data_IF_789442877474
#
_entry.id   IF_789442877474
#
_cell.length_a   1.000
_cell.length_b   1.000
_cell.length_c   1.000
_cell.angle_alpha   90.00
_cell.angle_beta   90.00
_cell.angle_gamma   90.00
#
_symmetry.space_group_name_H-M   'P 1'
#
loop_
_entity.id
_entity.type
_entity.pdbx_description
1 polymer ?
#
# COMPACT_ATOMS: atom_id res chain seq x y z
N UNK A 1 8.17 103.38 14.19
CA UNK A 1 8.45 101.87 14.14
C UNK A 1 9.95 101.33 13.62
N UNK A 2 11.01 100.89 14.34
CA UNK A 2 12.26 100.11 13.68
C UNK A 2 12.39 98.84 13.73
N UNK A 3 12.33 98.43 12.47
CA UNK A 3 12.46 96.74 12.58
C UNK A 3 13.50 97.07 12.60
N UNK A 4 14.23 96.08 13.73
CA UNK A 4 15.67 95.14 13.57
C UNK A 4 15.33 94.17 12.94
N UNK A 5 16.59 94.34 12.01
CA UNK A 5 17.22 92.97 10.98
C UNK A 5 18.44 92.80 11.80
N UNK A 6 18.56 91.83 12.62
CA UNK A 6 19.87 91.28 12.98
C UNK A 6 20.62 90.79 11.39
N UNK A 7 21.71 91.26 11.47
CA UNK A 7 22.55 90.54 10.62
C UNK A 7 23.35 89.54 10.99
N UNK A 8 22.83 88.24 10.65
CA UNK A 8 22.96 87.05 11.14
C UNK A 8 24.61 86.53 10.47
N UNK A 9 25.37 86.07 10.56
CA UNK A 9 26.91 85.80 10.50
C UNK A 9 26.87 85.49 9.16
N UNK A 10 28.18 85.88 8.56
CA UNK A 10 28.43 85.82 6.85
C UNK A 10 28.21 84.58 6.61
N UNK A 11 28.18 84.10 5.49
CA UNK A 11 27.96 83.23 4.65
C UNK A 11 29.20 82.45 5.06
N UNK A 12 30.42 82.85 4.68
CA UNK A 12 31.86 82.06 5.07
C UNK A 12 31.74 82.12 6.10
N UNK A 13 31.58 82.33 7.44
CA UNK A 13 31.37 82.09 8.62
C UNK A 13 30.78 80.97 9.14
N UNK A 14 29.75 80.84 8.49
CA UNK A 14 28.78 79.32 8.38
C UNK A 14 29.75 78.00 8.03
N UNK A 15 30.06 78.79 6.50
CA UNK A 15 30.87 77.23 5.92
C UNK A 15 32.27 76.81 6.79
N UNK A 16 32.58 77.77 7.19
CA UNK A 16 34.20 77.23 8.29
C UNK A 16 33.34 76.95 9.62
N UNK A 17 32.22 77.26 10.42
CA UNK A 17 31.80 76.27 11.39
C UNK A 17 31.04 74.87 10.87
N UNK A 18 30.35 75.02 9.88
CA UNK A 18 29.82 73.44 9.72
C UNK A 18 31.32 72.64 9.01
N UNK A 19 32.29 73.01 8.93
CA UNK A 19 33.51 72.13 8.24
C UNK A 19 34.30 71.65 9.46
N UNK A 20 34.56 72.58 10.16
CA UNK A 20 34.90 72.69 11.74
C UNK A 20 33.93 71.61 12.44
N UNK A 21 32.97 71.88 12.72
CA UNK A 21 32.06 70.65 13.21
C UNK A 21 32.23 69.40 12.60
N UNK A 22 32.01 69.47 11.18
CA UNK A 22 32.05 68.04 10.41
C UNK A 22 33.57 66.77 10.91
N UNK A 23 34.48 67.98 10.99
CA UNK A 23 36.07 67.48 11.40
C UNK A 23 35.78 67.05 12.72
N UNK A 24 34.86 67.64 13.74
CA UNK A 24 35.13 67.60 14.90
C UNK A 24 34.18 66.08 15.27
N UNK A 25 32.97 66.10 14.87
CA UNK A 25 32.12 64.77 14.81
C UNK A 25 32.45 63.53 13.96
N UNK A 26 33.60 63.90 12.91
CA UNK A 26 35.23 62.46 12.75
C UNK A 26 35.69 62.23 13.07
N UNK A 27 36.34 63.31 14.34
CA UNK A 27 37.18 62.96 15.16
C UNK A 27 36.96 62.01 16.84
N UNK A 28 35.50 62.87 16.45
CA UNK A 28 34.82 62.31 18.17
C UNK A 28 34.62 60.78 17.54
N UNK A 29 34.07 60.80 16.46
CA UNK A 29 33.67 59.22 16.10
C UNK A 29 34.61 57.95 15.93
N UNK A 30 35.97 58.88 15.62
CA UNK A 30 37.56 57.95 15.12
C UNK A 30 37.73 57.61 16.73
N UNK A 31 37.64 58.71 17.63
CA UNK A 31 38.68 58.32 19.04
C UNK A 31 37.78 57.49 19.82
N UNK A 32 36.83 57.84 20.16
CA UNK A 32 35.85 57.69 21.25
C UNK A 32 35.23 56.39 21.02
N UNK A 33 34.99 55.62 19.60
CA UNK A 33 33.73 54.55 19.41
C UNK A 33 31.78 54.73 19.78
N UNK A 34 31.90 56.15 19.55
CA UNK A 34 30.61 56.72 20.61
C UNK A 34 30.02 56.27 19.48
N UNK A 35 29.74 55.87 18.38
CA UNK A 35 28.61 55.81 17.09
C UNK A 35 28.70 53.94 17.15
N UNK A 36 29.37 53.19 17.60
CA UNK A 36 29.26 52.05 17.68
C UNK A 36 28.04 51.22 18.78
N UNK A 37 28.50 52.11 19.79
CA UNK A 37 27.39 51.78 20.62
C UNK A 37 25.41 52.56 20.25
N UNK A 38 25.41 53.80 19.60
CA UNK A 38 24.26 54.35 19.34
C UNK A 38 23.65 53.26 17.97
N UNK A 39 24.28 52.57 17.41
CA UNK A 39 24.17 51.70 16.19
C UNK A 39 23.61 50.39 16.79
N UNK A 40 24.33 49.92 17.94
CA UNK A 40 23.87 48.69 18.63
C UNK A 40 22.11 49.04 19.00
N UNK A 41 22.31 50.17 19.92
CA UNK A 41 21.00 50.58 20.31
C UNK A 41 19.62 50.52 19.34
N UNK A 42 19.84 51.40 17.82
CA UNK A 42 19.17 51.90 16.96
C UNK A 42 18.61 50.40 16.07
N UNK A 43 19.86 49.22 15.98
CA UNK A 43 19.61 47.91 16.02
C UNK A 43 18.79 47.64 16.66
N UNK A 44 18.88 47.54 18.14
CA UNK A 44 18.01 46.73 19.02
C UNK A 44 16.65 47.58 18.75
N UNK A 45 15.88 48.64 18.39
CA UNK A 45 14.89 49.47 17.78
C UNK A 45 14.19 48.78 16.56
N UNK A 46 14.98 48.50 15.84
CA UNK A 46 14.49 48.38 14.62
C UNK A 46 14.04 46.46 14.74
N UNK A 47 14.79 45.62 15.26
CA UNK A 47 14.75 44.53 15.65
C UNK A 47 13.21 44.16 15.94
N UNK A 48 12.49 44.57 17.25
CA UNK A 48 11.11 44.30 17.26
C UNK A 48 10.26 44.84 16.53
N UNK A 49 10.20 45.89 15.51
CA UNK A 49 9.67 46.71 14.21
C UNK A 49 9.38 45.42 13.13
N UNK A 50 10.68 44.67 13.33
CA UNK A 50 10.61 43.58 12.07
C UNK A 50 10.37 41.90 12.59
N UNK A 51 9.68 41.84 13.80
CA UNK A 51 9.38 40.88 14.48
C UNK A 51 7.94 40.61 14.32
N UNK A 52 7.24 42.43 14.37
CA UNK A 52 6.01 42.66 14.49
C UNK A 52 5.49 42.68 12.40
N UNK A 53 6.65 42.95 11.88
CA UNK A 53 6.52 42.68 10.75
C UNK A 53 5.73 40.98 9.58
N UNK A 54 6.59 40.44 10.30
CA UNK A 54 6.74 38.84 9.68
C UNK A 54 5.71 38.15 10.73
N UNK A 55 5.03 38.79 11.77
CA UNK A 55 3.97 38.06 12.54
C UNK A 55 2.63 37.86 11.46
N UNK A 56 2.16 39.29 10.82
CA UNK A 56 1.23 38.33 10.57
C UNK A 56 1.31 37.39 8.87
N UNK A 57 2.53 37.57 8.43
CA UNK A 57 2.91 35.98 7.39
C UNK A 57 2.19 34.71 8.17
N UNK A 58 3.24 34.50 9.15
CA UNK A 58 3.31 33.43 9.55
C UNK A 58 1.67 32.38 10.51
N UNK A 59 1.38 33.53 11.09
CA UNK A 59 0.41 33.21 11.84
C UNK A 59 -1.07 33.01 10.55
N UNK A 60 -1.53 34.11 9.64
CA UNK A 60 -2.57 33.06 8.84
C UNK A 60 -1.57 32.59 7.80
N UNK A 61 -0.13 31.81 7.34
CA UNK A 61 0.00 30.61 6.97
C UNK A 61 -0.43 29.59 7.74
N UNK A 62 -0.41 29.97 9.19
CA UNK A 62 -1.13 28.60 10.03
C UNK A 62 -1.92 28.11 10.13
N UNK A 63 -2.65 29.52 9.58
CA UNK A 63 -4.57 29.41 10.50
C UNK A 63 -5.10 28.92 8.82
N UNK A 64 -4.65 29.16 7.59
CA UNK A 64 -4.58 28.31 6.59
C UNK A 64 -4.48 27.00 6.47
N UNK A 65 -3.25 27.04 6.87
CA UNK A 65 -2.62 25.03 6.36
C UNK A 65 -3.57 24.21 7.47
N UNK A 66 -4.35 24.71 8.83
CA UNK A 66 -4.90 24.17 10.12
C UNK A 66 -6.69 23.48 8.89
N UNK A 67 -6.76 24.92 8.30
CA UNK A 67 -8.43 25.04 7.74
C UNK A 67 -8.09 23.87 6.46
N UNK A 68 -7.42 24.07 5.76
CA UNK A 68 -7.29 23.07 4.85
C UNK A 68 -6.89 21.79 4.94
N UNK A 69 -5.96 21.37 5.95
CA UNK A 69 -6.08 20.17 6.89
C UNK A 69 -7.54 19.86 7.21
N UNK A 70 -8.07 20.71 8.02
CA UNK A 70 -9.86 19.89 8.34
C UNK A 70 -10.78 19.93 7.43
N UNK A 71 -10.41 20.87 6.22
CA UNK A 71 -11.49 20.25 5.46
C UNK A 71 -11.31 19.01 4.62
N UNK A 72 -9.94 18.80 4.49
CA UNK A 72 -9.48 17.74 3.77
C UNK A 72 -9.26 16.05 4.61
N UNK A 73 -9.66 16.47 6.00
CA UNK A 73 -9.95 15.54 6.89
C UNK A 73 -11.42 15.02 6.78
N UNK A 74 -12.27 16.27 6.83
CA UNK A 74 -13.70 15.87 6.81
C UNK A 74 -14.11 15.68 5.49
N UNK A 75 -13.29 15.73 4.21
CA UNK A 75 -14.04 15.29 3.00
C UNK A 75 -13.39 13.35 3.11
N UNK A 76 -12.10 13.43 3.68
CA UNK A 76 -11.99 12.05 3.90
C UNK A 76 -12.21 11.21 4.67
N UNK A 77 -12.85 11.66 5.71
CA UNK A 77 -14.10 10.80 6.73
C UNK A 77 -15.37 10.65 6.21
N UNK A 78 -15.82 11.90 5.36
CA UNK A 78 -17.37 11.77 4.87
C UNK A 78 -16.99 10.57 3.83
N UNK A 79 -16.17 10.85 2.89
CA UNK A 79 -15.85 9.20 2.06
C UNK A 79 -15.54 8.21 2.46
N UNK A 80 -14.63 7.76 3.22
CA UNK A 80 -14.41 6.69 4.10
C UNK A 80 -15.59 6.20 5.21
N UNK A 81 -16.71 7.14 5.51
CA UNK A 81 -17.91 6.74 5.93
C UNK A 81 -18.74 6.15 5.04
N UNK A 82 -18.82 6.82 3.69
CA UNK A 82 -19.49 6.20 2.35
C UNK A 82 -18.99 5.04 2.11
N UNK A 83 -17.84 4.66 1.74
CA UNK A 83 -17.46 3.56 1.36
C UNK A 83 -17.61 2.81 2.71
N UNK A 84 -17.27 2.56 3.86
CA UNK A 84 -18.03 1.86 5.15
C UNK A 84 -19.36 1.49 5.12
N UNK A 85 -20.42 1.82 4.69
CA UNK A 85 -21.81 2.25 4.19
C UNK A 85 -21.73 0.84 3.29
N UNK A 86 -20.87 1.24 1.95
CA UNK A 86 -21.36 0.28 0.57
C UNK A 86 -20.84 -0.71 1.00
N UNK A 87 -19.82 -0.95 1.75
CA UNK A 87 -19.30 -2.71 2.01
C UNK A 87 -20.29 -3.01 3.45
N UNK A 88 -20.46 -2.45 3.86
CA UNK A 88 -21.31 -2.67 4.88
C UNK A 88 -22.69 -3.59 4.45
N UNK A 89 -23.43 -2.66 3.22
CA UNK A 89 -24.39 -3.15 2.60
C UNK A 89 -24.16 -4.44 1.57
N UNK A 90 -22.95 -4.35 0.93
CA UNK A 90 -22.63 -5.66 0.37
C UNK A 90 -22.14 -7.00 1.37
N UNK A 91 -21.88 -6.28 2.81
CA UNK A 91 -21.56 -7.69 3.24
C UNK A 91 -22.89 -8.09 3.79
N UNK A 92 -24.11 -7.32 3.89
CA UNK A 92 -25.47 -8.08 4.56
C UNK A 92 -25.88 -8.59 3.06
N UNK A 93 -25.95 -8.26 2.17
CA UNK A 93 -26.25 -9.49 0.75
C UNK A 93 -25.47 -10.09 0.71
N UNK A 94 -24.01 -10.26 0.94
CA UNK A 94 -23.20 -11.38 0.87
C UNK A 94 -23.62 -12.63 2.09
N UNK A 95 -23.71 -12.59 3.05
CA UNK A 95 -24.55 -13.11 4.34
C UNK A 95 -25.31 -13.51 4.00
N UNK A 96 -26.52 -12.84 3.45
CA UNK A 96 -28.19 -13.31 2.45
C UNK A 96 -28.31 -14.45 1.72
N UNK A 97 -27.05 -13.77 0.76
CA UNK A 97 -27.16 -15.08 -0.18
C UNK A 97 -25.81 -16.81 0.62
N UNK A 98 -25.29 -16.09 1.38
CA UNK A 98 -24.30 -17.54 2.32
C UNK A 98 -25.45 -18.09 2.82
N UNK A 99 -26.51 -17.66 3.51
CA UNK A 99 -27.60 -18.33 4.26
C UNK A 99 -28.78 -18.92 3.42
N UNK A 100 -29.11 -18.31 2.23
CA UNK A 100 -29.76 -19.15 1.20
C UNK A 100 -29.01 -19.93 0.61
N UNK A 101 -27.66 -20.11 0.13
CA UNK A 101 -26.87 -21.10 -0.32
C UNK A 101 -27.22 -22.45 0.57
N UNK A 102 -26.34 -22.20 2.51
CA UNK A 102 -26.48 -23.40 3.03
C UNK A 102 -27.91 -23.99 3.02
N UNK A 103 -29.19 -22.79 2.96
CA UNK A 103 -30.33 -23.44 2.90
C UNK A 103 -30.76 -24.44 1.57
N UNK A 104 -30.59 -24.10 0.86
CA UNK A 104 -30.55 -24.97 -0.61
C UNK A 104 -29.93 -26.23 -0.48
N UNK A 105 -28.45 -26.00 0.01
CA UNK A 105 -27.83 -27.09 0.04
C UNK A 105 -28.04 -28.13 1.37
N UNK A 106 -28.77 -27.65 2.35
CA UNK A 106 -29.53 -28.34 3.41
C UNK A 106 -30.48 -29.26 2.67
N UNK A 107 -31.42 -28.49 1.73
CA UNK A 107 -32.47 -29.14 1.30
C UNK A 107 -31.48 -30.66 0.34
N UNK A 108 -30.88 -30.53 -0.21
CA UNK A 108 -30.09 -31.47 -1.36
C UNK A 108 -29.55 -32.31 -0.08
N UNK A 109 -29.70 -32.44 0.64
CA UNK A 109 -28.83 -33.22 1.58
C UNK A 109 -26.84 -33.42 1.39
N UNK A 110 -26.91 -31.98 0.85
CA UNK A 110 -25.47 -31.86 0.60
C UNK A 110 -24.32 -31.17 1.73
N UNK A 111 -23.53 -31.68 2.08
CA UNK A 111 -22.64 -31.09 2.87
C UNK A 111 -22.47 -29.65 3.01
N UNK A 112 -22.60 -28.80 4.03
CA UNK A 112 -22.21 -27.66 4.25
C UNK A 112 -20.92 -27.33 4.58
N UNK A 113 -20.28 -26.62 3.53
CA UNK A 113 -18.69 -25.99 4.13
C UNK A 113 -18.40 -25.12 5.19
N UNK A 114 -18.17 -25.43 6.26
CA UNK A 114 -17.88 -25.06 7.60
C UNK A 114 -16.73 -23.66 7.03
N UNK A 115 -16.72 -22.60 8.10
CA UNK A 115 -16.12 -21.57 8.12
C UNK A 115 -14.32 -21.25 7.72
N UNK A 116 -13.89 -21.59 7.00
CA UNK A 116 -12.60 -21.76 6.95
C UNK A 116 -11.42 -20.86 7.89
N UNK A 117 -10.61 -21.44 9.01
CA UNK A 117 -10.13 -20.67 9.55
C UNK A 117 -8.76 -19.96 9.04
N UNK A 118 -8.76 -18.68 9.11
CA UNK A 118 -7.78 -17.68 8.52
C UNK A 118 -6.77 -16.92 9.26
N UNK A 119 -5.63 -16.66 9.09
CA UNK A 119 -4.47 -16.04 10.10
C UNK A 119 -3.18 -15.18 9.14
N UNK A 120 -3.31 -14.61 9.59
CA UNK A 120 -2.71 -13.31 8.79
C UNK A 120 -0.76 -13.76 9.12
N UNK A 121 -0.14 -13.44 8.19
CA UNK A 121 1.22 -13.99 8.21
C UNK A 121 2.36 -12.75 7.68
N UNK A 122 3.25 -12.23 7.85
CA UNK A 122 3.75 -11.07 7.32
C UNK A 122 4.84 -11.88 6.65
N UNK A 123 5.45 -11.60 4.86
CA UNK A 123 6.52 -11.43 4.76
C UNK A 123 7.93 -11.30 5.20
N UNK A 124 8.59 -11.81 5.51
CA UNK A 124 10.00 -12.02 5.77
C UNK A 124 11.33 -12.12 5.26
N UNK A 125 11.47 -12.68 3.97
CA UNK A 125 12.25 -12.65 3.41
C UNK A 125 11.98 -13.45 1.38
N UNK A 126 12.29 -12.77 0.69
CA UNK A 126 12.13 -13.50 -0.64
C UNK A 126 13.47 -14.26 -0.88
N UNK A 127 13.32 -15.43 -1.51
CA UNK A 127 14.32 -16.55 -1.62
C UNK A 127 15.04 -15.94 -2.70
N UNK A 128 16.45 -15.64 -2.99
CA UNK A 128 16.71 -15.48 -4.44
C UNK A 128 17.21 -16.57 -5.12
N UNK A 129 16.97 -17.42 -5.11
CA UNK A 129 16.91 -19.09 -5.82
C UNK A 129 16.45 -18.64 -7.58
N UNK A 130 17.27 -18.11 -8.10
CA UNK A 130 16.84 -18.22 -9.73
C UNK A 130 15.78 -19.21 -10.28
N UNK A 131 16.16 -20.16 -9.65
CA UNK A 131 15.52 -21.56 -10.08
C UNK A 131 14.11 -21.65 -9.60
N UNK A 132 14.02 -21.30 -8.71
CA UNK A 132 12.31 -21.55 -7.80
C UNK A 132 11.73 -20.35 -7.25
N UNK A 133 10.91 -19.71 -7.35
CA UNK A 133 9.98 -18.29 -6.92
C UNK A 133 9.47 -18.94 -5.62
N UNK A 134 9.96 -18.80 -4.19
CA UNK A 134 10.02 -18.81 -3.04
C UNK A 134 9.56 -17.39 -2.22
N UNK A 135 8.82 -17.49 -1.27
CA UNK A 135 9.16 -16.89 -0.09
C UNK A 135 9.10 -17.26 0.82
N UNK A 136 9.88 -16.59 2.38
CA UNK A 136 9.83 -16.74 3.67
C UNK A 136 8.77 -15.91 4.44
N UNK A 137 7.71 -16.55 5.48
CA UNK A 137 6.63 -16.50 6.17
C UNK A 137 6.89 -16.30 7.63
N UNK A 138 6.48 -15.50 8.46
CA UNK A 138 6.64 -15.39 10.16
C UNK A 138 5.97 -16.56 10.27
N UNK A 139 5.23 -17.16 10.03
CA UNK A 139 4.67 -18.53 10.67
C UNK A 139 5.23 -20.03 10.50
N UNK A 140 5.21 -20.74 11.52
CA UNK A 140 5.72 -21.99 11.71
C UNK A 140 4.97 -22.91 11.93
N UNK A 141 5.10 -24.01 12.37
CA UNK A 141 4.77 -25.34 13.18
C UNK A 141 4.09 -24.53 14.26
N UNK A 142 4.28 -23.67 15.47
CA UNK A 142 3.75 -23.49 16.40
C UNK A 142 2.85 -22.30 16.21
N UNK A 143 2.01 -22.14 15.08
CA UNK A 143 1.16 -21.69 14.40
C UNK A 143 0.27 -22.44 13.63
N UNK A 144 0.20 -23.99 13.93
CA UNK A 144 -0.24 -24.66 13.26
C UNK A 144 -0.07 -25.43 11.90
N UNK A 145 0.72 -24.31 10.83
CA UNK A 145 0.92 -24.44 9.79
C UNK A 145 1.67 -25.69 9.13
N UNK A 146 0.82 -26.43 8.05
CA UNK A 146 1.42 -27.32 7.29
C UNK A 146 1.55 -27.46 5.99
N UNK A 147 1.82 -28.52 5.46
CA UNK A 147 2.74 -28.32 3.95
C UNK A 147 1.57 -28.57 3.59
N UNK A 148 1.65 -27.89 1.88
CA UNK A 148 0.64 -27.78 1.10
C UNK A 148 -0.74 -26.90 1.65
N UNK A 149 -0.70 -25.94 2.56
CA UNK A 149 -1.64 -24.93 3.07
C UNK A 149 -1.89 -24.34 1.73
N UNK A 150 -2.42 -23.04 1.77
CA UNK A 150 -2.89 -22.19 0.60
C UNK A 150 -2.22 -21.50 1.10
N UNK A 151 -2.15 -19.92 0.59
CA UNK A 151 -1.50 -18.88 0.88
C UNK A 151 -2.12 -17.77 -0.15
N UNK A 152 -2.92 -16.95 0.42
CA UNK A 152 -3.42 -16.05 -0.70
C UNK A 152 -2.67 -14.04 -0.03
N UNK A 153 -3.35 -13.43 -0.67
CA UNK A 153 -2.97 -11.79 -0.79
C UNK A 153 -4.88 -11.34 -0.52
N UNK A 154 -5.01 -10.03 -1.16
CA UNK A 154 -5.93 -9.44 -0.87
C UNK A 154 -6.89 -9.59 -2.47
N UNK A 155 -5.83 -10.36 -3.13
CA UNK A 155 -6.79 -10.34 -4.41
C UNK A 155 -7.04 -12.07 -5.19
N UNK A 156 -5.80 -12.74 -4.74
CA UNK A 156 -6.13 -14.13 -4.78
C UNK A 156 -4.89 -14.69 -4.14
N UNK A 157 -4.67 -16.04 -4.83
CA UNK A 157 -3.97 -17.40 -4.57
C UNK A 157 -2.23 -16.68 -5.11
N UNK A 158 -1.76 -16.83 -3.67
CA UNK A 158 -0.19 -16.20 -4.02
C UNK A 158 0.74 -17.73 -4.43
N UNK A 159 0.48 -19.10 -3.71
CA UNK A 159 1.23 -20.12 -3.15
C UNK A 159 0.66 -21.13 -2.39
N UNK A 160 1.89 -21.82 -2.41
CA UNK A 160 1.15 -22.98 -1.09
C UNK A 160 2.10 -23.05 -0.27
N UNK A 161 2.28 -23.60 0.83
CA UNK A 161 3.09 -23.96 2.20
C UNK A 161 4.14 -24.85 1.16
N UNK A 162 5.19 -25.08 1.40
CA UNK A 162 6.76 -26.02 1.03
C UNK A 162 7.15 -26.92 1.95
N UNK A 163 7.46 -25.90 2.65
CA UNK A 163 8.20 -26.49 4.13
C UNK A 163 7.70 -25.61 5.27
N UNK A 164 7.32 -26.35 5.96
CA UNK A 164 7.46 -25.67 7.42
C UNK A 164 8.46 -25.70 8.72
N UNK A 165 8.42 -24.66 8.87
CA UNK A 165 9.99 -25.22 10.42
C UNK A 165 9.43 -24.47 11.22
N UNK A 166 9.61 -24.44 12.23
CA UNK A 166 9.40 -24.41 13.99
C UNK A 166 8.30 -22.46 14.07
N UNK A 167 8.81 -21.82 13.58
CA UNK A 167 8.69 -19.94 14.00
C UNK A 167 8.53 -19.21 12.48
N UNK A 168 8.71 -20.44 11.02
CA UNK A 168 9.15 -19.47 9.83
C UNK A 168 8.35 -20.70 8.79
N UNK A 169 7.59 -20.40 7.76
CA UNK A 169 7.69 -21.32 6.50
C UNK A 169 8.41 -20.91 5.34
N UNK A 170 8.27 -21.63 4.37
CA UNK A 170 8.54 -21.43 3.12
C UNK A 170 7.18 -21.87 2.12
N UNK A 171 6.71 -20.43 1.07
CA UNK A 171 5.67 -20.65 0.63
C UNK A 171 6.30 -20.52 -1.38
N UNK A 172 5.56 -21.63 -1.54
CA UNK A 172 6.36 -21.93 -3.10
C UNK A 172 5.24 -21.16 -3.86
N UNK A 173 5.47 -19.90 -5.04
CA UNK A 173 4.77 -19.25 -5.56
C UNK A 173 3.96 -20.28 -6.93
N UNK A 174 2.69 -19.76 -7.09
CA UNK A 174 1.66 -20.19 -8.40
C UNK A 174 2.41 -20.06 -9.41
N UNK A 175 3.72 -19.14 -9.53
CA UNK A 175 4.11 -18.93 -11.03
C UNK A 175 5.70 -19.98 -11.18
N UNK A 176 6.14 -20.24 -9.97
CA UNK A 176 7.40 -21.31 -9.99
C UNK A 176 6.88 -22.85 -10.95
N UNK A 177 8.15 -22.63 -11.86
CA UNK A 177 7.75 -23.69 -12.84
C UNK A 177 7.19 -25.14 -12.57
N UNK A 178 7.73 -25.62 -11.08
CA UNK A 178 7.64 -26.51 -10.25
C UNK A 178 5.74 -26.48 -10.20
N UNK A 179 5.48 -25.36 -9.89
CA UNK A 179 4.00 -25.78 -9.36
C UNK A 179 3.07 -25.47 -10.63
N UNK A 180 2.24 -26.51 -10.21
CA UNK A 180 0.49 -26.62 -10.89
C UNK A 180 -0.52 -26.73 -9.95
N UNK A 181 -1.69 -25.33 -10.77
CA UNK A 181 -2.50 -25.93 -9.77
C UNK A 181 -4.52 -25.93 -10.92
N UNK A 182 -4.90 -26.61 -10.50
CA UNK A 182 -6.37 -27.10 -10.95
C UNK A 182 -6.85 -25.66 -10.77
N UNK A 183 -7.84 -25.11 -11.90
CA UNK A 183 -8.54 -23.99 -11.91
C UNK A 183 -9.87 -24.41 -12.60
N UNK A 184 -10.76 -23.16 -12.72
CA UNK A 184 -12.19 -23.48 -13.72
C UNK A 184 -12.15 -21.79 -14.17
N UNK A 185 -12.75 -21.47 -15.31
CA UNK A 185 -13.16 -20.59 -15.43
C UNK A 185 -14.29 -19.84 -15.07
N UNK A 186 -14.46 -18.97 -14.67
CA UNK A 186 -15.46 -18.16 -13.79
C UNK A 186 -16.95 -18.34 -14.33
N UNK A 187 -16.82 -18.04 -16.04
CA UNK A 187 -17.93 -18.08 -16.92
C UNK A 187 -18.65 -19.40 -17.77
N UNK A 188 -17.73 -20.16 -17.56
CA UNK A 188 -18.22 -21.43 -18.00
C UNK A 188 -18.10 -22.88 -17.31
N UNK A 189 -16.92 -22.39 -16.28
CA UNK A 189 -16.79 -23.49 -15.61
C UNK A 189 -15.64 -24.64 -16.35
N UNK A 190 -15.44 -24.45 -17.16
CA UNK A 190 -14.16 -24.90 -18.06
C UNK A 190 -13.31 -25.35 -17.23
N UNK A 191 -12.90 -26.60 -16.78
CA UNK A 191 -11.60 -26.96 -16.10
C UNK A 191 -10.13 -27.30 -16.65
N UNK A 192 -9.20 -26.49 -15.63
CA UNK A 192 -8.22 -25.99 -16.70
C UNK A 192 -7.01 -26.55 -16.01
N UNK A 193 -5.59 -26.26 -16.25
CA UNK A 193 -4.80 -26.52 -15.49
C UNK A 193 -4.02 -25.42 -15.84
N UNK A 194 -3.45 -24.45 -14.45
CA UNK A 194 -2.68 -23.47 -14.86
C UNK A 194 -1.34 -23.86 -14.24
N UNK A 195 -0.02 -23.44 -15.03
CA UNK A 195 1.16 -23.59 -14.57
C UNK A 195 2.15 -22.04 -14.69
N UNK A 196 3.23 -22.35 -13.55
CA UNK A 196 3.76 -21.36 -13.45
C UNK A 196 5.25 -21.33 -14.80
N UNK A 197 5.67 -20.29 -15.10
CA UNK A 197 6.58 -20.13 -15.76
C UNK A 197 7.86 -19.85 -15.42
N UNK A 198 8.14 -19.66 -14.18
CA UNK A 198 9.60 -18.95 -14.07
C UNK A 198 8.97 -17.13 -13.54
N UNK A 199 8.22 -16.55 -14.21
CA UNK A 199 7.98 -14.96 -14.11
C UNK A 199 7.10 -14.58 -13.45
N UNK A 200 6.98 -13.87 -12.23
CA UNK A 200 5.92 -13.42 -11.26
C UNK A 200 5.06 -12.82 -12.19
N UNK A 201 4.52 -12.43 -13.68
CA UNK A 201 3.71 -11.40 -14.15
C UNK A 201 2.72 -12.86 -15.27
N UNK A 202 3.61 -14.02 -15.16
CA UNK A 202 2.48 -14.92 -16.12
C UNK A 202 2.86 -16.38 -15.61
N UNK A 203 1.31 -16.60 -16.28
CA UNK A 203 1.57 -18.32 -15.92
C UNK A 203 0.84 -18.62 -17.41
N UNK A 204 0.97 -20.19 -17.76
CA UNK A 204 0.63 -20.87 -18.53
C UNK A 204 -0.56 -21.79 -18.33
N UNK A 205 -1.64 -22.05 -19.36
CA UNK A 205 -2.47 -23.00 -18.85
C UNK A 205 -2.37 -24.04 -20.15
N UNK A 206 -1.97 -25.41 -19.28
CA UNK A 206 -0.97 -26.64 -20.27
C UNK A 206 -2.59 -27.15 -21.02
N UNK A 207 -2.30 -27.81 -22.00
CA UNK A 207 -3.44 -29.11 -22.69
C UNK A 207 -4.34 -28.14 -23.03
N UNK A 208 -4.78 -26.88 -23.48
CA UNK A 208 -6.01 -26.87 -24.00
C UNK A 208 -6.51 -27.10 -25.56
N UNK A 209 -7.36 -28.02 -25.44
CA UNK A 209 -7.92 -28.73 -26.57
C UNK A 209 -7.97 -27.07 -27.97
N UNK A 210 -8.29 -27.17 -28.87
CA UNK A 210 -8.83 -26.29 -29.77
C UNK A 210 -10.35 -25.31 -29.81
N UNK A 211 -11.05 -26.90 -29.14
CA UNK A 211 -12.56 -26.59 -28.84
C UNK A 211 -12.82 -26.13 -28.10
N UNK A 212 -12.09 -25.62 -27.19
CA UNK A 212 -12.32 -25.55 -25.48
C UNK A 212 -12.87 -24.00 -25.72
N UNK A 213 -13.90 -23.58 -25.15
CA UNK A 213 -14.56 -22.39 -25.08
C UNK A 213 -13.79 -21.49 -24.23
N UNK A 214 -12.66 -20.12 -24.62
CA UNK A 214 -12.12 -19.33 -23.75
C UNK A 214 -12.11 -17.89 -24.47
N UNK A 215 -11.41 -16.93 -23.84
CA UNK A 215 -11.73 -15.64 -24.45
C UNK A 215 -10.90 -15.15 -23.46
N UNK A 216 -9.97 -13.70 -24.24
CA UNK A 216 -9.12 -13.02 -23.40
C UNK A 216 -9.91 -12.07 -22.29
N UNK A 217 -9.37 -12.46 -21.27
CA UNK A 217 -10.29 -11.88 -19.72
C UNK A 217 -11.15 -12.64 -19.01
N UNK A 218 -11.08 -13.82 -19.23
CA UNK A 218 -11.46 -14.58 -19.02
C UNK A 218 -11.09 -14.86 -17.57
N UNK A 219 -11.74 -15.32 -16.07
CA UNK A 219 -11.37 -15.13 -14.83
C UNK A 219 -10.77 -16.28 -14.30
N UNK A 220 -9.80 -16.76 -13.92
CA UNK A 220 -9.96 -18.05 -13.53
C UNK A 220 -9.77 -18.03 -11.96
N UNK A 221 -10.71 -19.00 -11.81
CA UNK A 221 -10.69 -19.53 -9.93
C UNK A 221 -10.55 -20.98 -9.49
N UNK A 222 -10.27 -21.02 -8.38
CA UNK A 222 -9.28 -22.05 -7.90
C UNK A 222 -10.82 -23.04 -7.77
N UNK A 223 -10.23 -24.54 -8.51
CA UNK A 223 -11.55 -25.51 -8.44
C UNK A 223 -11.81 -26.21 -7.59
N UNK A 224 -11.07 -26.36 -6.77
CA UNK A 224 -11.49 -27.33 -5.16
C UNK A 224 -10.96 -28.66 -5.54
N UNK A 225 -10.17 -29.09 -6.65
CA UNK A 225 -9.48 -30.08 -6.95
C UNK A 225 -8.43 -30.40 -6.52
N UNK A 226 -8.13 -31.74 -6.20
CA UNK A 226 -6.82 -31.99 -5.00
C UNK A 226 -6.97 -31.40 -3.56
N UNK A 227 -8.16 -31.00 -2.83
CA UNK A 227 -8.25 -30.42 -2.19
C UNK A 227 -7.39 -29.82 -1.17
N UNK A 228 -6.21 -29.14 -2.06
CA UNK A 228 -5.48 -28.19 -1.32
C UNK A 228 -5.71 -26.69 -1.60
N UNK A 229 -6.09 -26.00 -2.49
CA UNK A 229 -6.62 -24.54 -2.72
C UNK A 229 -8.41 -25.05 -2.67
N UNK A 230 -9.21 -24.23 -1.79
CA UNK A 230 -10.53 -23.73 -1.67
C UNK A 230 -11.48 -23.50 -3.08
N UNK A 231 -12.11 -23.80 -3.73
CA UNK A 231 -12.68 -23.91 -4.52
C UNK A 231 -13.42 -22.22 -4.61
N UNK A 232 -13.09 -21.35 -5.52
CA UNK A 232 -13.91 -19.90 -6.51
C UNK A 232 -12.93 -19.02 -5.63
N UNK A 233 -11.44 -19.16 -5.26
CA UNK A 233 -10.60 -17.87 -4.97
C UNK A 233 -9.93 -17.32 -5.90
N UNK A 234 -9.98 -16.29 -6.96
CA UNK A 234 -8.96 -15.89 -7.93
C UNK A 234 -7.66 -16.12 -8.00
N UNK A 235 -7.30 -16.64 -9.00
CA UNK A 235 -6.12 -17.34 -9.68
C UNK A 235 -5.65 -16.13 -10.52
N UNK A 236 -5.95 -16.45 -11.97
CA UNK A 236 -5.10 -15.19 -12.93
C UNK A 236 -6.27 -14.64 -13.62
N UNK A 237 -5.80 -14.18 -14.91
CA UNK A 237 -7.30 -13.57 -15.79
C UNK A 237 -6.28 -14.04 -17.27
N UNK A 238 -7.10 -14.41 -17.98
CA UNK A 238 -6.35 -14.77 -19.81
C UNK A 238 -6.26 -13.50 -20.13
N UNK A 239 -4.62 -13.75 -20.62
CA UNK A 239 -4.22 -12.65 -21.32
C UNK A 239 -3.53 -12.36 -22.73
N UNK A 240 -3.73 -13.46 -23.21
CA UNK A 240 -3.53 -14.22 -24.61
C UNK A 240 -3.78 -15.58 -24.77
N UNK A 241 -4.57 -16.08 -26.30
CA UNK A 241 -5.03 -17.24 -26.70
C UNK A 241 -4.45 -17.26 -28.04
N UNK A 242 -3.29 -18.14 -28.77
CA UNK A 242 -2.30 -18.28 -29.32
C UNK A 242 -3.11 -19.74 -30.19
N UNK A 243 -3.85 -19.48 -31.24
CA UNK A 243 -4.31 -20.94 -32.19
C UNK A 243 -3.02 -21.27 -33.08
N UNK A 244 -2.15 -22.58 -32.99
CA UNK A 244 -1.42 -22.68 -34.24
C UNK A 244 -1.81 -24.22 -34.85
N UNK A 245 -2.22 -24.14 -35.87
CA UNK A 245 -2.65 -25.45 -36.66
C UNK A 245 -1.54 -26.50 -36.85
N UNK A 246 -0.28 -26.56 -36.62
CA UNK A 246 1.42 -27.14 -36.25
C UNK A 246 1.15 -27.58 -34.88
N UNK A 247 0.34 -27.55 -33.80
CA UNK A 247 0.23 -27.79 -32.60
C UNK A 247 -1.11 -28.39 -31.86
N UNK A 248 -0.57 -29.34 -31.07
CA UNK A 248 -2.20 -30.28 -31.04
C UNK A 248 -2.80 -29.55 -29.75
N UNK A 249 -2.63 -28.41 -28.98
CA UNK A 249 -3.03 -27.07 -28.25
C UNK A 249 -2.80 -26.09 -28.24
N UNK A 250 -3.83 -25.25 -27.90
CA UNK A 250 -4.11 -24.02 -27.83
C UNK A 250 -2.90 -23.25 -27.15
N UNK A 251 -2.12 -22.18 -27.31
CA UNK A 251 -1.34 -22.15 -26.49
C UNK A 251 -1.55 -20.51 -25.57
N UNK A 252 -2.04 -20.63 -24.52
CA UNK A 252 -2.95 -19.84 -23.37
C UNK A 252 -1.98 -19.21 -22.66
N UNK A 253 -2.15 -17.98 -22.09
CA UNK A 253 -0.98 -17.23 -21.25
C UNK A 253 -2.55 -16.50 -20.46
N UNK A 254 -1.56 -16.84 -19.23
CA UNK A 254 -2.49 -15.94 -18.15
C UNK A 254 -1.99 -15.41 -16.79
N UNK A 255 -2.43 -13.79 -16.47
CA UNK A 255 -1.39 -13.05 -15.44
C UNK A 255 -1.98 -13.28 -14.42
N UNK A 256 -1.39 -13.76 -12.97
CA UNK A 256 -1.87 -13.82 -11.55
C UNK A 256 -2.31 -12.60 -11.47
N UNK A 257 -3.87 -12.48 -10.50
CA UNK A 257 -4.60 -11.65 -9.71
C UNK A 257 -3.67 -11.13 -8.58
N UNK A 258 -3.18 -11.91 -8.22
CA UNK A 258 -2.18 -11.68 -7.14
C UNK A 258 -1.41 -10.68 -7.06
N UNK A 259 -0.53 -9.82 -6.36
CA UNK A 259 0.48 -8.96 -6.61
C UNK A 259 1.97 -9.18 -6.41
N UNK A 260 2.37 -10.34 -6.95
CA UNK A 260 3.53 -11.64 -6.17
C UNK A 260 4.96 -10.43 -6.42
N UNK A 261 4.95 -8.70 -6.70
CA UNK A 261 5.68 -8.15 -6.90
C UNK A 261 5.74 -7.14 -5.51
N UNK A 262 4.89 -7.23 -4.73
CA UNK A 262 4.39 -6.48 -3.60
C UNK A 262 3.64 -6.98 -2.57
N UNK A 263 3.86 -8.10 -2.22
CA UNK A 263 3.67 -8.94 -1.45
C UNK A 263 4.73 -8.26 -0.06
N UNK A 264 3.18 -8.19 1.46
CA UNK A 264 3.81 -7.87 2.22
C UNK A 264 3.17 -8.69 3.98
N UNK A 265 1.54 -9.18 3.35
CA UNK A 265 0.56 -9.66 4.47
C UNK A 265 0.04 -10.64 3.40
N UNK A 266 0.02 -11.83 4.48
CA UNK A 266 -0.26 -12.74 3.36
C UNK A 266 -1.65 -13.32 4.15
N UNK A 267 -2.83 -14.27 3.66
CA UNK A 267 -3.50 -14.95 4.42
C UNK A 267 -3.38 -16.55 3.78
N UNK A 268 -3.20 -17.16 5.20
CA UNK A 268 -3.17 -18.22 5.44
C UNK A 268 -4.68 -18.84 5.52
N UNK A 269 -5.22 -20.39 4.86
CA UNK A 269 -6.58 -20.95 5.12
C UNK A 269 -6.23 -22.02 5.70
N UNK A 270 -6.87 -22.36 6.33
CA UNK A 270 -7.13 -23.94 6.67
C UNK A 270 -7.91 -24.61 6.30
N UNK A 271 -7.93 -25.49 5.03
CA UNK A 271 -8.88 -26.52 4.53
C UNK A 271 -9.40 -27.37 5.74
N UNK A 272 -10.63 -27.48 5.68
CA UNK A 272 -11.74 -28.34 5.96
C UNK A 272 -11.55 -29.43 5.97
N UNK A 273 -10.40 -30.10 5.75
CA UNK A 273 -10.25 -31.44 5.54
C UNK A 273 -9.03 -32.48 6.71
N UNK A 274 -8.45 -31.56 7.17
CA UNK A 274 -7.58 -31.61 8.70
C UNK A 274 -8.03 -31.82 9.45
N UNK A 275 -9.18 -31.22 9.46
CA UNK A 275 -9.93 -30.97 10.72
C UNK A 275 -11.22 -31.96 11.27
N UNK A 276 -11.00 -33.10 10.08
CA UNK A 276 -11.67 -34.25 10.77
C UNK A 276 -11.15 -35.47 10.59
N UNK A 277 -9.56 -35.19 11.36
CA UNK A 277 -9.09 -36.55 11.54
C UNK A 277 -9.23 -36.98 12.97
N UNK A 278 -10.05 -37.77 13.37
CA UNK A 278 -10.53 -38.10 14.65
C UNK A 278 -8.84 -38.19 15.46
N UNK A 279 -8.63 -38.01 16.63
CA UNK A 279 -7.65 -38.50 17.41
C UNK A 279 -8.20 -39.83 18.06
N UNK A 280 -7.88 -40.88 17.27
CA UNK A 280 -7.85 -42.19 18.09
C UNK A 280 -6.50 -42.27 18.43
N UNK A 281 -6.36 -42.38 19.12
CA UNK A 281 -5.21 -42.97 20.02
C UNK A 281 -5.02 -42.13 21.35
N UNK A 282 -6.00 -42.84 22.44
CA UNK A 282 -5.35 -43.14 23.68
C UNK A 282 -6.26 -44.00 24.41
N UNK A 283 -5.89 -45.77 24.16
CA UNK A 283 -6.68 -46.43 24.99
C UNK A 283 -5.93 -47.95 24.22
N UNK A 284 -4.82 -48.51 25.09
CA UNK A 284 -4.36 -49.50 25.34
C UNK A 284 -3.46 -49.54 25.78
#
# INVERSE_FOLDING_TARGET
>A
MNLMFSKGPSLPNRLVLGLLLSIFLILFDHKLNGFATTRVYLNSFVSPLQYLANLPGELLSVSASRLVSHEQLFKENAQLTREALITSGQLQKFRFLEAENDRLRSLLNSPVKNNVRREVAELMAVDNNPYSLQIIINKGALNDIYESQPVLDDKGIVGQIMQVGSTNSRVLLITDVTHALPVRVARNNVRLIVSGTGSLNELIIQHVPHSTDLNEGDLLLSSGLGNVFPEGYPVAEITSIVSDEGRPFLQVKAKPIAQLDRLKYLLLLWSDINNNEPTEEANL
#
